data_IF_518266271461
#
_entry.id   IF_518266271461
#
_cell.length_a   1.000
_cell.length_b   1.000
_cell.length_c   1.000
_cell.angle_alpha   90.00
_cell.angle_beta   90.00
_cell.angle_gamma   90.00
#
_symmetry.space_group_name_H-M   'P 1'
#
loop_
_entity.id
_entity.type
_entity.pdbx_description
1 polymer ?
#
# COMPACT_ATOMS: atom_id res chain seq x y z
N UNK A 1 13.72 12.20 -12.32
CA UNK A 1 13.48 12.40 -10.69
C UNK A 1 12.32 11.83 -10.20
N UNK A 2 12.75 11.40 -8.86
CA UNK A 2 11.94 10.90 -7.65
C UNK A 2 11.24 11.86 -7.18
N UNK A 3 9.84 11.89 -7.11
CA UNK A 3 9.18 12.50 -5.72
C UNK A 3 8.37 11.85 -5.13
N UNK A 4 8.05 11.90 -3.34
CA UNK A 4 7.33 11.22 -2.74
C UNK A 4 6.28 12.55 -2.16
N UNK A 5 5.28 11.85 -2.47
CA UNK A 5 4.13 12.56 -1.61
C UNK A 5 2.79 11.63 -0.91
N UNK A 6 1.73 12.60 -0.22
CA UNK A 6 0.71 12.12 0.70
C UNK A 6 -0.41 12.48 -0.30
N UNK A 7 -1.31 11.60 -0.97
CA UNK A 7 -2.70 11.74 -1.34
C UNK A 7 -3.44 13.03 -0.48
N UNK A 8 -2.91 13.07 0.59
CA UNK A 8 -3.98 14.29 1.15
C UNK A 8 -3.01 15.55 1.16
N UNK A 9 -2.12 15.93 0.63
CA UNK A 9 -1.24 16.54 0.51
C UNK A 9 -1.49 17.37 -1.40
N UNK A 10 -2.36 16.45 -2.18
CA UNK A 10 -2.61 17.27 -3.09
C UNK A 10 -3.51 18.06 -3.12
N UNK A 11 -3.69 19.15 -3.84
CA UNK A 11 -4.48 20.43 -4.19
C UNK A 11 -5.72 19.49 -4.99
N UNK A 12 -6.60 20.09 -4.31
CA UNK A 12 -8.33 20.10 -5.00
C UNK A 12 -8.54 19.70 -5.79
N UNK A 13 -7.66 20.64 -7.20
CA UNK A 13 -7.94 20.27 -8.88
C UNK A 13 -7.08 18.73 -9.21
N UNK A 14 -5.95 19.01 -8.16
CA UNK A 14 -5.33 17.09 -8.90
C UNK A 14 -5.93 15.74 -8.11
N UNK A 15 -7.42 15.76 -7.25
CA UNK A 15 -6.87 15.10 -6.72
C UNK A 15 -7.93 13.98 -8.01
N UNK A 16 -8.76 14.38 -7.98
CA UNK A 16 -9.78 13.56 -9.10
C UNK A 16 -8.55 12.64 -9.81
N UNK A 17 -7.85 13.22 -11.06
CA UNK A 17 -6.32 12.95 -11.64
C UNK A 17 -5.52 11.47 -11.03
N UNK A 18 -5.46 12.17 -9.54
CA UNK A 18 -5.04 10.92 -9.03
C UNK A 18 -5.20 9.96 -8.45
N UNK A 19 -6.44 9.90 -7.90
CA UNK A 19 -7.48 8.74 -8.13
C UNK A 19 -7.52 7.93 -9.12
N UNK A 20 -7.67 8.62 -10.24
CA UNK A 20 -7.72 7.64 -11.66
C UNK A 20 -6.37 7.34 -12.04
N UNK A 21 -5.55 7.41 -11.85
CA UNK A 21 -3.78 7.45 -11.90
C UNK A 21 -3.37 6.25 -10.60
N UNK A 22 -3.87 6.36 -9.92
CA UNK A 22 -3.17 5.71 -8.58
C UNK A 22 -4.35 3.99 -9.02
N UNK A 23 -5.19 4.06 -9.30
CA UNK A 23 -6.53 2.96 -9.34
C UNK A 23 -5.81 2.34 -10.64
N UNK A 24 -5.95 3.04 -12.06
CA UNK A 24 -5.23 2.54 -13.17
C UNK A 24 -3.85 1.58 -12.71
N UNK A 25 -2.75 2.19 -12.11
CA UNK A 25 -1.46 1.86 -11.64
C UNK A 25 -1.53 0.45 -10.66
N UNK A 26 -2.48 0.46 -10.52
CA UNK A 26 -3.04 -0.81 -9.07
C UNK A 26 -3.47 -1.54 -9.88
N UNK A 27 -4.69 -1.35 -10.56
CA UNK A 27 -5.17 -2.22 -11.56
C UNK A 27 -4.25 -2.83 -12.26
N UNK A 28 -2.80 -2.79 -13.19
CA UNK A 28 -1.82 -3.61 -13.75
C UNK A 28 -1.37 -4.34 -12.54
N UNK A 29 -1.14 -4.45 -11.39
CA UNK A 29 -0.34 -4.86 -10.12
C UNK A 29 -1.19 -6.17 -10.19
N UNK A 30 -2.50 -6.72 -10.79
CA UNK A 30 -3.41 -7.43 -11.02
C UNK A 30 -3.61 -8.21 -9.29
N UNK A 31 -4.69 -6.90 -9.11
CA UNK A 31 -4.23 -6.77 -6.96
C UNK A 31 -5.29 -8.05 -6.64
N UNK A 32 -4.90 -8.84 -6.29
CA UNK A 32 -5.69 -9.93 -5.89
C UNK A 32 -6.83 -10.13 -5.00
N UNK A 33 -7.42 -9.05 -5.06
CA UNK A 33 -9.46 -8.40 -4.37
C UNK A 33 -10.16 -8.83 -4.90
N UNK A 34 -11.06 -9.65 -5.07
CA UNK A 34 -12.24 -9.83 -5.36
C UNK A 34 -12.90 -8.31 -5.37
N UNK A 35 -13.87 -7.67 -6.04
CA UNK A 35 -14.33 -6.28 -5.48
C UNK A 35 -13.42 -5.11 -5.56
N UNK A 36 -11.84 -5.05 -6.15
CA UNK A 36 -11.08 -4.30 -5.42
C UNK A 36 -11.33 -2.78 -5.69
N UNK A 37 -12.14 -2.39 -7.10
CA UNK A 37 -12.55 -1.18 -7.48
C UNK A 37 -13.80 -0.41 -6.36
N UNK A 38 -14.50 -1.35 -5.52
CA UNK A 38 -15.37 -0.61 -4.74
C UNK A 38 -14.48 -0.29 -3.59
N UNK A 39 -13.88 -1.53 -2.39
CA UNK A 39 -12.57 -1.30 -1.85
C UNK A 39 -12.13 -0.03 -1.96
N UNK A 40 -10.86 0.02 -3.17
CA UNK A 40 -10.66 1.60 -3.44
C UNK A 40 -11.44 2.87 -3.49
N UNK A 41 -12.76 2.78 -3.93
CA UNK A 41 -13.47 3.79 -4.19
C UNK A 41 -14.02 4.11 -2.52
N UNK A 42 -14.03 3.16 -1.87
CA UNK A 42 -14.09 3.08 0.28
C UNK A 42 -13.24 3.60 0.54
N UNK A 43 -12.12 3.87 -0.04
CA UNK A 43 -11.32 4.45 0.76
C UNK A 43 -11.58 6.30 1.29
N UNK A 44 -12.23 6.76 0.47
CA UNK A 44 -12.50 8.38 -0.46
C UNK A 44 -14.18 8.78 -0.16
N UNK A 45 -14.05 10.26 0.08
CA UNK A 45 -15.18 10.18 0.24
C UNK A 45 -16.12 11.21 -0.87
N UNK A 46 -17.11 11.17 -0.82
CA UNK A 46 -17.75 11.50 -2.25
C UNK A 46 -16.83 12.88 -3.01
N UNK A 47 -16.35 13.92 -2.24
CA UNK A 47 -15.40 15.07 -2.60
C UNK A 47 -13.87 14.64 -3.06
N UNK A 48 -13.45 13.56 -3.01
CA UNK A 48 -12.31 12.62 -3.15
C UNK A 48 -11.28 12.78 -2.12
N UNK A 49 -11.50 13.22 -0.90
CA UNK A 49 -11.17 13.37 0.06
C UNK A 49 -11.05 11.74 0.74
N UNK A 50 -9.37 11.63 1.38
CA UNK A 50 -9.41 10.19 2.05
C UNK A 50 -10.18 10.33 3.51
N UNK A 51 -10.74 9.43 3.70
CA UNK A 51 -11.34 8.73 4.94
C UNK A 51 -9.95 9.40 6.40
N UNK A 52 -10.44 9.60 7.42
CA UNK A 52 -9.42 10.58 8.71
C UNK A 52 -8.60 9.07 8.61
N UNK A 53 -8.90 7.84 8.58
CA UNK A 53 -8.29 6.67 8.83
C UNK A 53 -7.10 6.38 7.79
N UNK A 54 -7.16 6.26 6.98
CA UNK A 54 -6.29 5.92 5.54
C UNK A 54 -5.66 7.16 5.12
N UNK A 55 -4.71 7.08 4.40
CA UNK A 55 -3.23 7.73 3.91
C UNK A 55 -2.82 6.72 2.31
N UNK A 56 -2.84 7.21 1.18
CA UNK A 56 -1.49 6.98 0.52
C UNK A 56 -0.33 7.55 -0.12
N UNK A 57 0.80 7.13 0.10
CA UNK A 57 1.86 6.99 -0.23
C UNK A 57 2.20 6.95 -1.74
N UNK A 58 2.77 7.99 -2.28
CA UNK A 58 2.80 7.64 -3.96
C UNK A 58 4.10 8.61 -3.87
N UNK A 59 5.00 7.45 -4.95
CA UNK A 59 6.02 7.68 -5.85
C UNK A 59 5.75 7.64 -7.28
N UNK A 60 6.70 9.13 -7.74
CA UNK A 60 6.45 9.40 -8.40
C UNK A 60 7.78 9.90 -9.67
N UNK A 61 7.83 9.02 -10.47
CA UNK A 61 9.13 9.26 -11.73
C UNK A 61 8.88 9.40 -12.69
N UNK A 62 9.77 10.37 -13.23
CA UNK A 62 9.52 11.30 -15.03
C UNK A 62 7.79 11.36 -15.54
N UNK A 63 7.50 11.30 -14.36
CA UNK A 63 5.43 12.12 -14.47
C UNK A 63 5.17 10.60 -14.10
N UNK A 64 5.86 10.16 -14.12
CA UNK A 64 4.33 8.27 -14.05
C UNK A 64 4.49 7.66 -12.64
N UNK A 65 3.46 7.41 -11.99
CA UNK A 65 3.49 6.96 -10.53
C UNK A 65 4.45 5.52 -11.03
N UNK A 66 5.54 5.36 -9.99
CA UNK A 66 6.42 4.05 -9.61
C UNK A 66 5.85 3.57 -8.46
N UNK A 67 5.31 3.77 -7.72
CA UNK A 67 4.62 3.08 -6.43
C UNK A 67 4.04 3.30 -5.62
N UNK A 68 2.90 2.49 -4.91
CA UNK A 68 1.56 3.50 -4.12
C UNK A 68 2.33 2.87 -2.77
N UNK A 69 1.42 3.20 -1.79
CA UNK A 69 1.37 2.13 -0.50
C UNK A 69 0.12 3.06 -0.30
N UNK A 70 -1.24 1.85 0.51
CA UNK A 70 -2.10 2.65 0.92
C UNK A 70 -2.30 1.99 2.38
N UNK A 71 -2.67 2.98 3.33
CA UNK A 71 -2.55 2.51 4.85
C UNK A 71 -3.50 2.76 5.64
N UNK A 72 -3.59 1.96 6.67
CA UNK A 72 -5.08 2.21 7.44
C UNK A 72 -4.05 2.95 9.06
N UNK A 73 -5.04 3.63 9.51
CA UNK A 73 -4.04 3.68 11.19
C UNK A 73 -6.14 4.05 11.84
N UNK A 74 -6.06 3.48 12.87
CA UNK A 74 -7.18 3.29 13.85
C UNK A 74 -6.47 3.25 15.07
N UNK A 75 -7.52 3.32 16.25
CA UNK A 75 -6.76 3.16 17.91
C UNK A 75 -6.38 1.82 17.82
N UNK A 76 -7.09 1.09 17.38
CA UNK A 76 -6.94 -0.83 17.00
C UNK A 76 -5.85 -1.32 16.23
N UNK A 77 -5.59 -0.71 15.24
CA UNK A 77 -4.65 -1.37 14.56
C UNK A 77 -3.86 0.17 13.40
N UNK A 78 -2.49 -0.39 12.77
CA UNK A 78 -1.94 0.47 12.26
C UNK A 78 -1.69 -1.17 11.37
N UNK A 79 -2.26 -0.43 9.43
CA UNK A 79 -1.94 -1.33 8.42
C UNK A 79 -1.36 -0.97 6.73
N UNK A 80 -0.37 -2.00 6.73
CA UNK A 80 0.03 -1.31 5.09
C UNK A 80 -0.93 -2.46 4.40
N UNK A 81 -1.78 -1.86 3.63
CA UNK A 81 -2.82 -2.42 2.88
C UNK A 81 -3.33 -3.01 1.51
N UNK A 82 -2.09 -2.15 1.04
CA UNK A 82 -1.22 -2.65 -0.63
C UNK A 82 -0.17 -1.96 -0.18
N UNK A 83 0.68 -2.47 -0.90
CA UNK A 83 2.14 -1.84 -1.52
C UNK A 83 2.85 -2.30 -2.86
N UNK A 84 2.90 -1.68 -3.66
CA UNK A 84 3.55 -2.11 -5.18
C UNK A 84 3.89 -0.65 -5.74
N UNK A 85 5.44 -1.69 -5.87
CA UNK A 85 6.22 -0.91 -7.23
C UNK A 85 6.31 -1.60 -8.51
N UNK A 86 6.43 -0.17 -9.46
CA UNK A 86 6.42 -0.89 -11.22
C UNK A 86 7.51 -1.71 -11.17
N UNK A 87 7.23 -2.83 -12.11
CA UNK A 87 8.51 -3.83 -12.26
C UNK A 87 9.75 -3.30 -12.33
N UNK A 88 9.17 -2.40 -13.70
CA UNK A 88 10.98 -1.47 -13.97
C UNK A 88 11.41 -0.36 -13.39
N UNK A 89 10.49 -0.40 -12.23
CA UNK A 89 11.24 0.52 -11.36
C UNK A 89 12.09 -0.02 -9.98
N UNK A 90 11.43 -1.45 -9.67
CA UNK A 90 12.21 -2.36 -8.48
C UNK A 90 13.90 -2.41 -8.53
N UNK A 91 14.35 -2.48 -7.20
CA UNK A 91 15.45 -2.66 -7.04
C UNK A 91 16.14 -1.36 -7.26
N UNK A 92 15.24 -0.11 -6.87
CA UNK A 92 15.95 1.44 -6.69
C UNK A 92 15.55 1.94 -5.47
N UNK A 93 15.34 1.20 -4.76
CA UNK A 93 15.29 1.77 -3.42
C UNK A 93 13.62 2.52 -2.90
N UNK A 94 12.79 2.61 -4.47
CA UNK A 94 11.52 3.03 -4.12
C UNK A 94 10.49 2.34 -3.23
N UNK A 95 10.80 1.11 -3.16
CA UNK A 95 9.74 0.17 -1.64
C UNK A 95 10.31 0.43 -0.68
N UNK A 96 12.07 0.68 -0.30
CA UNK A 96 12.20 0.92 0.90
C UNK A 96 11.84 1.73 1.03
N UNK A 97 11.92 3.29 0.32
CA UNK A 97 11.27 4.65 0.71
C UNK A 97 9.97 4.84 0.90
N UNK A 98 9.04 3.70 0.24
CA UNK A 98 7.66 4.54 0.69
C UNK A 98 7.25 3.15 2.10
N UNK A 99 8.37 2.13 2.08
CA UNK A 99 8.11 2.13 3.64
C UNK A 99 8.63 2.82 4.34
N UNK A 100 9.98 2.96 4.85
CA UNK A 100 9.97 4.54 5.64
C UNK A 100 8.54 5.20 5.94
N UNK A 101 8.25 6.12 4.66
CA UNK A 101 7.43 6.99 5.19
C UNK A 101 5.94 6.62 5.58
N UNK A 102 5.72 5.36 4.98
CA UNK A 102 4.48 4.37 5.20
C UNK A 102 4.30 3.90 7.21
N UNK A 103 5.83 3.61 7.27
CA UNK A 103 5.87 3.63 9.06
C UNK A 103 5.81 4.54 9.98
N UNK A 104 6.32 5.70 9.07
CA UNK A 104 6.34 7.26 10.07
C UNK A 104 5.12 7.55 10.08
N UNK A 105 4.11 7.46 8.55
CA UNK A 105 3.05 8.20 8.97
C UNK A 105 2.08 7.00 9.95
N UNK A 106 2.03 5.97 10.12
CA UNK A 106 1.13 4.84 10.78
C UNK A 106 1.59 5.27 12.36
N UNK A 107 2.89 5.67 12.64
CA UNK A 107 3.16 6.00 14.43
C UNK A 107 2.69 5.05 15.39
N UNK A 108 2.92 3.54 14.78
CA UNK A 108 2.30 2.44 15.53
C UNK A 108 3.95 1.96 15.90
N UNK A 109 3.92 1.06 16.88
CA UNK A 109 5.14 0.26 17.11
C UNK A 109 4.33 -1.47 16.69
N UNK A 110 3.62 -1.96 16.21
CA UNK A 110 3.68 -3.01 15.67
C UNK A 110 1.83 -2.79 14.39
N UNK A 111 2.92 -2.34 13.08
CA UNK A 111 1.92 -2.23 12.16
C UNK A 111 2.18 -3.92 11.39
N UNK A 112 1.03 -3.82 10.68
CA UNK A 112 1.01 -5.58 10.59
C UNK A 112 0.90 -5.21 8.52
N UNK A 113 1.16 -5.70 7.86
CA UNK A 113 0.82 -5.97 6.70
C UNK A 113 0.41 -7.30 5.96
N UNK A 114 -0.41 -7.14 5.08
CA UNK A 114 -1.51 -8.90 4.36
C UNK A 114 -0.67 -8.43 3.39
N UNK A 115 -0.26 -10.09 3.05
CA UNK A 115 -0.20 -10.13 1.08
C UNK A 115 -0.97 -11.94 0.74
N UNK A 116 -1.01 -11.74 -0.29
CA UNK A 116 -0.94 -13.21 -0.87
C UNK A 116 0.10 -13.75 -1.43
N UNK A 117 -0.01 -14.81 -0.88
CA UNK A 117 1.14 -15.92 -0.96
C UNK A 117 2.50 -15.87 -1.93
N UNK A 118 1.69 -15.77 -3.30
CA UNK A 118 2.10 -15.43 -4.30
C UNK A 118 3.01 -14.00 -4.72
N UNK A 119 2.99 -13.12 -3.69
CA UNK A 119 3.63 -12.08 -3.62
C UNK A 119 4.61 -12.33 -2.83
N UNK A 120 5.45 -13.18 -1.36
CA UNK A 120 5.90 -13.47 -0.80
C UNK A 120 7.61 -12.88 -1.26
N UNK A 121 8.08 -13.64 -2.16
CA UNK A 121 9.45 -13.37 -2.75
C UNK A 121 9.38 -12.09 -3.26
N UNK A 122 8.69 -11.53 -3.42
CA UNK A 122 8.57 -10.13 -3.74
C UNK A 122 9.11 -9.12 -2.67
N UNK A 123 8.64 -9.55 -2.07
CA UNK A 123 8.68 -8.84 -0.18
C UNK A 123 9.57 -9.45 0.84
N UNK A 124 9.90 -10.44 0.34
CA UNK A 124 10.92 -10.81 2.01
C UNK A 124 12.17 -10.07 1.98
N UNK A 125 12.66 -9.34 1.10
CA UNK A 125 14.08 -8.73 1.48
C UNK A 125 13.63 -7.45 2.07
N UNK A 126 12.72 -6.85 1.77
CA UNK A 126 12.23 -5.50 2.78
C UNK A 126 11.62 -6.04 3.99
N UNK A 127 10.63 -6.97 3.52
CA UNK A 127 10.01 -7.10 5.40
C UNK A 127 11.29 -7.28 6.16
N UNK A 128 11.96 -8.54 5.64
CA UNK A 128 13.21 -8.61 6.53
C UNK A 128 13.91 -7.60 7.14
N UNK A 129 14.15 -6.53 6.13
CA UNK A 129 15.22 -4.90 6.57
C UNK A 129 14.41 -4.30 7.37
N UNK A 130 12.98 -4.32 7.56
CA UNK A 130 12.13 -3.14 8.42
C UNK A 130 11.85 -3.98 9.87
N UNK A 131 11.91 -5.64 9.95
CA UNK A 131 11.75 -6.18 11.05
C UNK A 131 10.38 -7.11 10.93
N UNK A 132 10.00 -7.30 10.02
CA UNK A 132 8.74 -7.58 9.80
C UNK A 132 8.69 -9.12 9.58
N UNK A 133 7.88 -10.17 10.82
CA UNK A 133 7.53 -11.28 10.83
C UNK A 133 6.57 -12.06 10.57
N UNK A 134 6.60 -13.12 9.95
CA UNK A 134 5.42 -13.94 9.55
C UNK A 134 4.30 -14.39 10.59
N UNK A 135 3.48 -13.82 10.72
CA UNK A 135 2.53 -13.75 12.47
C UNK A 135 1.19 -15.45 12.06
N UNK A 136 0.75 -15.43 10.69
CA UNK A 136 -0.29 -16.06 10.50
C UNK A 136 -0.44 -16.21 8.78
N UNK A 137 -0.99 -17.29 8.61
CA UNK A 137 -1.57 -18.06 7.20
C UNK A 137 -3.03 -17.89 7.28
N UNK A 138 -3.51 -17.64 6.04
CA UNK A 138 -4.94 -17.64 6.15
C UNK A 138 -5.71 -17.87 4.73
N UNK A 139 -6.16 -19.01 4.84
CA UNK A 139 -6.89 -19.10 3.73
C UNK A 139 -8.31 -18.81 3.07
N UNK A 140 -8.24 -17.90 1.95
CA UNK A 140 -9.59 -17.44 1.78
C UNK A 140 -10.24 -16.29 2.68
N UNK A 141 -9.42 -15.09 2.97
CA UNK A 141 -9.41 -14.29 3.47
C UNK A 141 -10.16 -13.28 2.52
N UNK A 142 -9.14 -12.88 1.67
CA UNK A 142 -10.14 -11.88 0.69
C UNK A 142 -10.77 -13.01 -0.77
N UNK A 143 -9.73 -13.93 -0.86
CA UNK A 143 -10.20 -14.99 -2.33
C UNK A 143 -10.01 -16.11 -2.19
N UNK A 144 -11.40 -16.91 -2.49
CA UNK A 144 -11.56 -18.45 -2.13
C UNK A 144 -10.56 -19.16 -3.06
N UNK A 145 -9.68 -20.24 -2.01
CA UNK A 145 -8.71 -20.61 -2.73
C UNK A 145 -6.97 -19.94 -2.22
N UNK A 146 -7.13 -18.63 -2.03
CA UNK A 146 -5.65 -18.13 -2.04
C UNK A 146 -5.44 -18.24 -0.35
N UNK A 147 -3.80 -18.19 -0.08
CA UNK A 147 -3.10 -18.25 0.71
C UNK A 147 -2.74 -16.73 0.88
N UNK A 148 -3.23 -15.95 2.64
CA UNK A 148 -2.83 -15.19 2.58
C UNK A 148 -1.87 -14.57 3.93
N UNK A 149 -1.09 -13.89 3.69
CA UNK A 149 0.42 -14.47 4.99
C UNK A 149 0.73 -12.87 5.64
N UNK A 150 0.02 -12.61 6.91
CA UNK A 150 0.42 -11.59 7.66
C UNK A 150 1.50 -11.18 8.25
N UNK A 151 1.98 -10.60 8.39
CA UNK A 151 3.09 -10.01 8.90
C UNK A 151 3.30 -9.42 9.99
N UNK A 152 3.81 -8.64 11.03
CA UNK A 152 3.44 -8.09 11.66
C UNK A 152 5.10 -7.37 12.51
N UNK A 153 5.21 -6.27 12.73
CA UNK A 153 7.20 -6.10 12.93
C UNK A 153 6.80 -6.04 14.74
N UNK A 154 7.99 -6.74 14.61
CA UNK A 154 8.32 -6.91 16.35
C UNK A 154 8.61 -5.30 16.82
N UNK A 155 8.44 -5.63 17.63
CA UNK A 155 8.57 -4.05 18.63
C UNK A 155 9.42 -4.38 19.45
#
# INVERSE_FOLDING_TARGET
MERYFKFSELPTWERQMYYNYIYLFLMEANMPYPAFSVWYNDLFTDDLYLKPEREIMICEKEYRIAGVTILKRTKEEAKICTMYVAKQYRHNGIGQMLMELSLEWLKNQKPVITLDSSKEPEFTGILNHFGFALQKRSCGLYRPGKVELIYSRKS
#
